data_IF_578236869921
#
_entry.id   IF_578236869921
#
_cell.length_a   1.000
_cell.length_b   1.000
_cell.length_c   1.000
_cell.angle_alpha   90.00
_cell.angle_beta   90.00
_cell.angle_gamma   90.00
#
_symmetry.space_group_name_H-M   'P 1'
#
loop_
_entity.id
_entity.type
_entity.pdbx_description
1 polymer ?
#
# COMPACT_ATOMS: atom_id res chain seq x y z
N UNK A 1 5.39 -41.47 -23.91
CA UNK A 1 3.66 -41.30 -23.38
C UNK A 1 4.69 -40.32 -22.20
N UNK A 2 4.47 -38.99 -22.20
CA UNK A 2 4.57 -37.83 -21.45
C UNK A 2 3.30 -37.74 -20.09
N UNK A 3 3.87 -36.79 -19.08
CA UNK A 3 3.45 -36.16 -18.29
C UNK A 3 3.28 -36.67 -16.74
N UNK A 4 4.68 -36.84 -15.68
CA UNK A 4 4.11 -36.25 -14.75
C UNK A 4 5.79 -35.77 -14.39
N UNK A 5 5.40 -34.14 -14.18
CA UNK A 5 6.50 -33.27 -13.89
C UNK A 5 5.34 -31.89 -13.14
N UNK A 6 5.61 -31.25 -12.49
CA UNK A 6 4.81 -29.92 -12.03
C UNK A 6 3.95 -29.78 -11.17
N UNK A 7 4.68 -30.26 -9.72
CA UNK A 7 4.13 -29.65 -8.85
C UNK A 7 5.47 -29.59 -7.39
N UNK A 8 6.35 -28.38 -8.20
CA UNK A 8 6.84 -27.27 -7.53
C UNK A 8 7.46 -26.04 -8.34
N UNK A 9 7.50 -24.91 -7.77
CA UNK A 9 7.48 -23.69 -8.19
C UNK A 9 5.83 -22.94 -7.95
N UNK A 10 5.75 -22.45 -7.19
CA UNK A 10 5.65 -20.67 -6.99
C UNK A 10 5.78 -20.41 -5.17
N UNK A 11 7.19 -20.85 -4.85
CA UNK A 11 7.51 -19.99 -3.76
C UNK A 11 8.55 -19.11 -3.72
N UNK A 12 9.43 -18.76 -4.86
CA UNK A 12 10.53 -18.37 -4.83
C UNK A 12 10.78 -17.11 -5.60
N UNK A 13 9.67 -16.30 -5.52
CA UNK A 13 9.77 -15.18 -7.10
C UNK A 13 9.66 -13.69 -6.09
N UNK A 14 9.86 -13.84 -4.69
CA UNK A 14 9.54 -12.35 -3.78
C UNK A 14 10.86 -11.80 -3.15
N UNK A 15 12.07 -12.68 -3.03
CA UNK A 15 12.90 -12.63 -2.08
C UNK A 15 14.15 -11.84 -3.39
N UNK A 16 14.45 -12.03 -4.68
CA UNK A 16 15.55 -11.57 -5.37
C UNK A 16 15.66 -10.38 -6.39
N UNK A 17 14.93 -9.55 -5.95
CA UNK A 17 14.38 -8.55 -7.17
C UNK A 17 14.93 -6.80 -6.02
N UNK A 18 15.77 -7.22 -4.90
CA UNK A 18 15.80 -6.04 -4.04
C UNK A 18 17.40 -5.91 -3.64
N UNK A 19 18.19 -6.81 -4.33
CA UNK A 19 19.60 -6.66 -4.38
C UNK A 19 20.53 -6.42 -5.21
N UNK A 20 20.44 -5.34 -5.74
CA UNK A 20 21.50 -4.54 -7.06
C UNK A 20 21.27 -2.89 -6.92
N UNK A 21 22.41 -2.47 -6.68
CA UNK A 21 22.27 -1.05 -7.14
C UNK A 21 21.97 -0.32 -5.66
N UNK A 22 22.96 -0.50 -4.65
CA UNK A 22 23.03 1.04 -3.68
C UNK A 22 24.41 1.35 -4.47
N UNK A 23 24.25 2.08 -6.26
CA UNK A 23 24.87 2.79 -6.67
C UNK A 23 24.90 4.43 -5.56
N UNK A 24 26.13 4.31 -4.96
CA UNK A 24 26.41 5.75 -4.24
C UNK A 24 25.71 6.57 -5.70
N UNK A 25 24.53 7.46 -5.57
CA UNK A 25 24.09 8.16 -6.61
C UNK A 25 25.82 8.88 -6.79
N UNK A 26 26.52 8.90 -8.51
CA UNK A 26 26.97 9.92 -8.60
C UNK A 26 26.20 10.88 -9.04
N UNK A 27 27.11 12.34 -8.63
CA UNK A 27 26.27 13.03 -8.81
C UNK A 27 26.34 13.88 -10.62
N UNK A 28 25.30 13.43 -10.88
CA UNK A 28 24.75 13.43 -12.23
C UNK A 28 25.25 15.10 -13.21
N UNK A 29 25.79 15.34 -13.41
CA UNK A 29 25.99 16.54 -14.16
C UNK A 29 24.77 17.03 -15.23
N UNK A 30 24.37 18.05 -14.74
CA UNK A 30 22.76 18.39 -15.30
C UNK A 30 23.17 19.41 -16.22
N UNK A 31 22.20 19.77 -17.11
CA UNK A 31 22.60 21.36 -18.06
C UNK A 31 21.29 21.18 -17.98
N UNK A 32 20.64 22.59 -18.12
CA UNK A 32 18.91 23.22 -17.93
C UNK A 32 19.17 23.94 -19.32
N UNK A 33 18.15 23.57 -19.76
CA UNK A 33 18.65 25.08 -21.44
C UNK A 33 17.37 25.60 -21.67
N UNK A 34 17.24 27.11 -22.07
CA UNK A 34 16.52 27.88 -22.99
C UNK A 34 15.09 28.19 -21.65
N UNK A 35 15.47 28.26 -20.37
CA UNK A 35 14.63 29.05 -19.39
C UNK A 35 14.77 30.43 -19.29
N UNK A 36 13.58 30.61 -18.36
CA UNK A 36 13.80 31.94 -17.94
C UNK A 36 14.05 32.14 -16.82
N UNK A 37 15.15 32.57 -16.42
CA UNK A 37 16.27 31.97 -15.01
C UNK A 37 16.01 33.83 -14.05
N UNK A 38 15.79 33.60 -12.76
CA UNK A 38 15.78 34.38 -11.83
C UNK A 38 16.85 34.07 -11.15
N UNK A 39 17.80 34.42 -11.30
CA UNK A 39 19.38 34.10 -10.39
C UNK A 39 19.32 34.67 -8.71
N UNK A 40 18.14 35.90 -8.71
CA UNK A 40 18.23 36.32 -7.09
C UNK A 40 17.00 37.41 -7.32
N UNK A 41 16.02 37.63 -6.31
CA UNK A 41 14.76 38.26 -6.11
C UNK A 41 15.24 40.26 -6.77
N UNK A 42 15.85 40.60 -6.56
CA UNK A 42 16.38 41.60 -7.10
C UNK A 42 17.32 41.86 -8.51
N UNK A 43 17.52 40.80 -8.95
CA UNK A 43 18.53 41.19 -10.06
C UNK A 43 17.41 40.89 -11.59
N UNK A 44 17.63 41.02 -12.95
CA UNK A 44 16.69 41.06 -13.62
C UNK A 44 16.83 39.37 -14.51
N UNK A 45 15.82 39.36 -14.69
CA UNK A 45 15.59 37.71 -15.24
C UNK A 45 16.49 37.79 -16.68
N UNK A 46 16.99 36.33 -17.13
CA UNK A 46 17.53 35.86 -17.78
C UNK A 46 17.16 35.17 -18.59
N UNK A 47 16.79 35.99 -19.90
CA UNK A 47 15.46 35.18 -20.78
C UNK A 47 16.58 33.97 -21.90
N UNK A 48 15.86 32.63 -22.09
CA UNK A 48 16.50 31.90 -22.80
C UNK A 48 17.57 31.48 -22.61
N UNK A 49 18.11 31.33 -21.23
CA UNK A 49 19.42 31.13 -20.27
C UNK A 49 19.77 29.80 -19.94
N UNK A 50 20.60 29.33 -19.69
CA UNK A 50 21.17 27.78 -19.29
C UNK A 50 21.77 27.83 -18.23
N UNK A 51 21.54 26.88 -17.05
CA UNK A 51 22.10 26.59 -15.69
C UNK A 51 22.62 25.31 -16.20
N UNK A 52 24.25 25.23 -15.48
CA UNK A 52 24.52 24.16 -15.51
C UNK A 52 25.33 23.73 -14.19
N UNK A 53 25.12 22.42 -13.87
CA UNK A 53 25.81 21.60 -12.97
C UNK A 53 25.96 20.54 -12.62
N UNK A 54 27.29 20.59 -11.74
CA UNK A 54 28.65 19.93 -12.01
C UNK A 54 28.76 19.46 -10.04
N UNK A 55 28.73 18.43 -9.84
CA UNK A 55 29.38 17.63 -8.66
C UNK A 55 27.74 18.57 -7.87
N UNK A 56 26.99 18.57 -8.07
CA UNK A 56 25.45 18.71 -7.41
C UNK A 56 25.73 20.58 -6.99
N UNK A 57 26.70 20.98 -7.72
CA UNK A 57 26.18 22.66 -7.63
C UNK A 57 26.28 23.14 -8.99
N UNK A 58 25.64 24.30 -8.76
CA UNK A 58 25.53 25.45 -9.75
C UNK A 58 26.83 25.91 -10.14
N UNK A 59 27.64 24.97 -11.56
CA UNK A 59 29.23 25.90 -11.81
C UNK A 59 28.76 26.87 -12.64
N UNK A 60 28.02 27.08 -13.52
CA UNK A 60 27.63 28.46 -14.38
C UNK A 60 26.52 28.80 -14.42
N UNK A 61 25.92 29.96 -14.85
CA UNK A 61 24.63 30.10 -15.23
C UNK A 61 25.23 31.28 -16.29
N UNK A 62 24.39 30.79 -18.02
CA UNK A 62 24.89 31.66 -19.16
C UNK A 62 23.24 32.57 -19.70
N UNK A 63 23.44 33.65 -20.06
CA UNK A 63 22.41 34.13 -21.08
C UNK A 63 22.27 33.20 -22.34
N UNK A 64 23.34 32.50 -22.85
CA UNK A 64 23.22 31.80 -24.25
C UNK A 64 22.73 30.53 -24.16
N UNK A 65 21.98 30.17 -25.08
CA UNK A 65 21.24 28.62 -24.87
C UNK A 65 22.50 27.81 -25.51
N UNK A 66 23.47 28.27 -26.42
CA UNK A 66 24.15 27.44 -27.10
C UNK A 66 25.23 26.71 -26.17
N UNK A 67 24.88 26.58 -24.45
CA UNK A 67 25.16 25.42 -23.54
C UNK A 67 24.85 23.91 -23.98
N UNK A 68 24.01 23.56 -25.23
CA UNK A 68 24.16 22.70 -25.73
C UNK A 68 25.26 21.61 -25.94
N UNK A 69 26.15 22.15 -26.04
CA UNK A 69 27.93 21.45 -26.25
C UNK A 69 28.44 21.23 -24.99
N UNK A 70 28.24 21.21 -23.75
CA UNK A 70 28.51 20.95 -22.09
C UNK A 70 28.43 19.58 -22.07
N UNK A 71 29.25 18.52 -22.01
CA UNK A 71 28.87 17.12 -21.54
C UNK A 71 28.50 16.85 -20.67
N UNK A 72 27.34 16.24 -20.75
CA UNK A 72 26.00 16.30 -19.17
C UNK A 72 26.08 15.22 -19.86
N UNK A 73 25.35 14.73 -17.89
CA UNK A 73 24.72 12.74 -18.32
C UNK A 73 23.42 13.43 -18.30
N UNK A 74 22.58 14.63 -18.23
CA UNK A 74 21.60 14.64 -18.13
C UNK A 74 21.10 16.36 -18.39
N UNK A 75 19.99 16.30 -19.53
CA UNK A 75 20.12 17.54 -20.28
C UNK A 75 18.24 17.74 -20.26
N UNK A 76 17.74 19.23 -19.36
CA UNK A 76 16.76 19.12 -19.93
C UNK A 76 16.23 20.91 -20.39
N UNK A 77 15.53 20.43 -21.25
CA UNK A 77 14.95 21.63 -21.94
C UNK A 77 13.71 22.39 -21.74
N UNK A 78 14.11 23.40 -21.68
CA UNK A 78 13.47 24.15 -20.57
C UNK A 78 12.65 25.46 -21.34
N UNK A 79 12.67 25.65 -22.75
CA UNK A 79 12.13 26.13 -23.03
C UNK A 79 10.57 26.76 -22.62
N UNK A 80 10.34 28.23 -22.40
CA UNK A 80 8.40 28.26 -22.13
C UNK A 80 8.81 28.03 -20.82
N UNK A 81 9.69 27.69 -20.01
CA UNK A 81 9.76 27.15 -17.83
C UNK A 81 10.60 28.25 -17.38
N UNK A 82 10.36 28.13 -15.93
CA UNK A 82 11.00 29.40 -15.16
C UNK A 82 11.85 28.56 -14.49
N UNK A 83 13.05 28.94 -14.23
CA UNK A 83 14.13 28.47 -13.37
C UNK A 83 14.05 29.80 -12.58
N UNK A 84 13.84 29.09 -10.68
CA UNK A 84 14.13 29.98 -10.04
C UNK A 84 15.16 28.99 -8.37
N UNK A 85 15.22 29.68 -7.37
CA UNK A 85 15.93 28.78 -6.22
C UNK A 85 14.94 27.87 -5.77
N UNK A 86 15.28 27.14 -4.94
CA UNK A 86 13.85 26.60 -4.30
C UNK A 86 13.35 26.97 -2.93
N UNK A 87 12.66 27.07 -3.13
CA UNK A 87 11.65 27.48 -2.23
C UNK A 87 12.43 27.19 -0.70
N UNK A 88 11.97 28.36 0.39
CA UNK A 88 12.75 27.40 1.86
C UNK A 88 11.72 28.03 2.64
N UNK A 89 11.46 26.93 3.19
CA UNK A 89 10.14 26.91 4.36
C UNK A 89 10.50 26.95 5.45
N UNK A 90 10.31 28.18 6.24
CA UNK A 90 11.19 28.93 7.67
C UNK A 90 10.27 28.31 8.81
N UNK A 91 9.22 27.63 8.29
CA UNK A 91 8.05 27.59 9.57
C UNK A 91 7.99 25.75 9.27
N UNK A 92 8.35 24.84 10.14
CA UNK A 92 7.62 23.75 9.97
C UNK A 92 7.62 23.37 11.08
N UNK A 93 7.02 22.17 11.43
CA UNK A 93 7.29 21.74 13.08
C UNK A 93 7.08 20.29 12.70
N UNK A 94 8.26 19.86 12.81
CA UNK A 94 8.79 18.11 13.11
C UNK A 94 8.62 17.30 14.28
N UNK A 95 7.86 18.14 15.42
CA UNK A 95 8.44 17.79 17.06
C UNK A 95 7.49 16.49 17.22
N UNK A 96 6.36 16.49 16.27
CA UNK A 96 5.01 15.38 16.38
C UNK A 96 5.68 13.99 16.18
N UNK A 97 5.35 13.38 17.54
CA UNK A 97 5.96 11.72 17.59
C UNK A 97 5.83 10.63 16.06
N UNK A 98 5.38 11.04 14.84
CA UNK A 98 5.48 11.03 13.98
C UNK A 98 6.76 10.68 13.23
N UNK A 99 7.53 11.94 13.82
CA UNK A 99 8.54 11.99 12.94
C UNK A 99 10.19 11.46 13.53
N UNK A 100 9.86 10.82 14.53
CA UNK A 100 11.14 10.79 15.43
C UNK A 100 11.90 9.76 15.05
N UNK A 101 11.21 8.77 14.24
CA UNK A 101 12.38 7.67 13.57
C UNK A 101 11.89 8.30 11.99
N UNK A 102 12.39 9.65 11.32
CA UNK A 102 12.01 9.35 9.97
C UNK A 102 13.50 9.07 9.28
N UNK A 103 14.50 9.15 10.18
CA UNK A 103 15.66 8.75 9.18
C UNK A 103 15.68 7.56 9.08
N UNK A 104 15.18 6.20 10.29
CA UNK A 104 14.93 4.68 9.81
C UNK A 104 14.26 4.21 9.15
N UNK A 105 13.07 5.35 8.34
CA UNK A 105 12.32 4.68 7.38
C UNK A 105 13.16 5.04 5.89
N UNK A 106 13.66 3.46 5.41
CA UNK A 106 13.98 3.79 4.03
C UNK A 106 12.69 4.01 2.97
N UNK A 107 12.68 4.72 1.66
CA UNK A 107 12.10 4.90 0.22
C UNK A 107 11.15 3.59 0.26
N UNK A 108 11.81 2.69 0.80
CA UNK A 108 11.26 0.94 0.63
C UNK A 108 10.05 0.66 1.51
N UNK A 109 10.09 1.67 2.97
CA UNK A 109 8.97 1.09 3.89
C UNK A 109 7.69 1.68 3.94
N UNK A 110 6.61 1.59 3.63
CA UNK A 110 5.06 1.88 4.34
C UNK A 110 5.16 2.71 5.56
N UNK A 111 4.17 4.05 5.48
CA UNK A 111 4.39 4.66 6.14
C UNK A 111 3.07 3.75 7.18
N UNK A 112 2.43 4.24 8.37
CA UNK A 112 1.37 3.89 9.45
C UNK A 112 0.00 3.99 8.24
N UNK A 113 -0.26 5.31 7.75
CA UNK A 113 -1.49 6.04 7.43
C UNK A 113 -1.33 4.37 6.20
N UNK A 114 -0.31 3.71 5.41
CA UNK A 114 -0.41 3.01 4.16
C UNK A 114 -0.85 1.78 4.40
N UNK A 115 0.00 1.55 5.97
CA UNK A 115 -0.05 0.04 6.42
C UNK A 115 -1.38 -0.30 6.70
N UNK A 116 -2.29 0.94 7.64
CA UNK A 116 -3.38 0.89 7.58
C UNK A 116 -4.58 0.35 6.69
N UNK A 117 -4.28 1.37 5.74
CA UNK A 117 -5.24 1.23 4.59
C UNK A 117 -5.45 0.49 4.19
N UNK A 118 -4.30 -0.94 3.58
CA UNK A 118 -3.96 -1.59 2.99
C UNK A 118 -4.58 -3.10 4.07
N UNK A 119 -4.11 -2.82 5.17
CA UNK A 119 -5.02 -3.89 6.20
C UNK A 119 -6.47 -3.82 6.59
N UNK A 120 -7.28 -2.51 6.52
CA UNK A 120 -8.72 -1.52 6.52
C UNK A 120 -9.01 -2.54 4.84
N UNK A 121 -8.11 -2.35 4.10
CA UNK A 121 -8.78 -2.66 3.11
C UNK A 121 -9.19 -4.48 2.83
N UNK A 122 -8.40 -4.79 3.42
CA UNK A 122 -8.76 -6.39 3.62
C UNK A 122 -9.92 -7.39 4.47
N UNK A 123 -10.43 -6.18 5.21
CA UNK A 123 -11.57 -6.40 6.28
C UNK A 123 -12.85 -5.72 6.00
N UNK A 124 -12.72 -4.70 4.92
CA UNK A 124 -13.71 -4.01 4.57
C UNK A 124 -14.69 -4.96 4.05
N UNK A 125 -14.70 -5.45 2.98
CA UNK A 125 -15.75 -6.59 2.23
C UNK A 125 -16.74 -6.71 3.34
N UNK A 126 -15.65 -7.36 4.79
CA UNK A 126 -17.23 -8.14 5.35
C UNK A 126 -18.19 -7.39 6.48
N UNK A 127 -17.94 -6.05 6.21
CA UNK A 127 -18.66 -4.47 6.42
C UNK A 127 -20.33 -5.23 6.25
N UNK A 128 -20.55 -5.84 5.09
CA UNK A 128 -21.75 -6.35 4.53
C UNK A 128 -22.43 -7.62 5.67
N UNK A 129 -21.43 -8.30 5.88
CA UNK A 129 -21.97 -8.92 7.13
C UNK A 129 -22.49 -8.90 8.67
N UNK A 130 -22.02 -7.24 8.76
CA UNK A 130 -22.98 -6.99 10.13
C UNK A 130 -24.37 -6.52 9.97
N UNK A 131 -25.08 -6.82 8.57
CA UNK A 131 -26.58 -6.82 8.48
C UNK A 131 -26.76 -8.36 9.81
N UNK A 132 -25.69 -8.98 10.00
CA UNK A 132 -26.48 -10.48 10.70
C UNK A 132 -27.41 -9.90 12.43
N UNK A 133 -27.04 -8.29 12.72
CA UNK A 133 -27.46 -7.53 13.40
C UNK A 133 -28.67 -7.73 13.39
N UNK A 134 -28.83 -7.13 12.57
CA UNK A 134 -30.85 -6.79 11.80
C UNK A 134 -31.16 -7.51 11.56
N UNK A 135 -30.46 -8.59 11.21
CA UNK A 135 -31.45 -10.10 11.09
C UNK A 135 -32.01 -10.52 12.74
N UNK A 136 -31.20 -10.76 13.13
CA UNK A 136 -31.38 -11.33 14.56
C UNK A 136 -32.23 -10.98 15.51
N UNK A 137 -32.06 -9.15 15.20
CA UNK A 137 -33.02 -8.44 16.18
C UNK A 137 -34.52 -8.64 15.76
N UNK A 138 -34.67 -8.43 14.30
CA UNK A 138 -35.77 -8.51 13.72
C UNK A 138 -36.36 -10.19 13.37
N UNK A 139 -35.77 -11.39 13.41
CA UNK A 139 -36.15 -12.22 13.02
C UNK A 139 -37.44 -12.88 13.24
N UNK A 140 -38.04 -12.06 14.70
CA UNK A 140 -39.29 -12.74 15.51
C UNK A 140 -40.34 -11.84 15.16
N UNK A 141 -40.28 -10.71 14.37
CA UNK A 141 -40.69 -9.89 13.71
C UNK A 141 -41.98 -10.37 12.42
N UNK A 142 -42.90 -9.44 12.62
CA UNK A 142 -43.98 -9.94 11.18
C UNK A 142 -43.35 -9.58 9.52
N UNK A 143 -42.00 -8.91 9.56
CA UNK A 143 -41.30 -8.64 8.34
C UNK A 143 -39.92 -8.33 9.16
N UNK A 144 -39.39 -9.74 8.76
CA UNK A 144 -37.46 -10.02 9.34
C UNK A 144 -36.52 -9.02 8.76
N UNK A 145 -35.87 -8.63 8.61
CA UNK A 145 -34.51 -7.56 8.31
C UNK A 145 -33.77 -8.93 7.75
N UNK A 146 -33.68 -9.31 6.49
CA UNK A 146 -32.45 -10.68 6.14
C UNK A 146 -31.55 -10.01 5.39
N UNK A 147 -30.82 -8.89 5.88
CA UNK A 147 -29.52 -8.41 5.12
C UNK A 147 -28.57 -9.07 4.84
N UNK A 148 -28.21 -9.75 5.90
CA UNK A 148 -26.77 -10.39 5.45
C UNK A 148 -27.19 -11.80 4.79
N UNK A 149 -28.90 -12.45 4.84
CA UNK A 149 -29.04 -13.34 4.29
C UNK A 149 -28.80 -12.91 2.46
N UNK A 150 -29.38 -11.57 1.99
CA UNK A 150 -29.45 -11.02 1.22
C UNK A 150 -28.48 -10.59 0.43
N UNK A 151 -27.67 -10.04 1.13
CA UNK A 151 -26.52 -8.89 0.49
C UNK A 151 -24.89 -8.97 1.00
N UNK A 152 -24.92 -10.35 2.22
CA UNK A 152 -23.14 -10.80 1.89
C UNK A 152 -22.49 -11.30 1.22
N UNK A 153 -21.74 -11.30 0.92
CA UNK A 153 -20.58 -11.73 -0.14
C UNK A 153 -21.58 -11.08 -1.66
N UNK A 154 -22.59 -10.10 -1.40
CA UNK A 154 -23.09 -9.25 -3.12
C UNK A 154 -22.48 -8.30 -2.97
N UNK A 155 -22.62 -7.30 -2.08
CA UNK A 155 -22.11 -5.63 -2.49
C UNK A 155 -20.80 -5.23 -2.00
N UNK A 156 -20.09 -6.04 -0.81
CA UNK A 156 -18.76 -6.08 -0.42
C UNK A 156 -17.32 -6.70 -1.54
N UNK A 157 -18.06 -7.63 -2.02
CA UNK A 157 -17.32 -9.03 -2.28
C UNK A 157 -17.07 -9.05 -4.12
N UNK A 158 -16.90 -8.13 -4.46
CA UNK A 158 -16.65 -7.51 -6.49
C UNK A 158 -15.67 -7.24 -6.79
N UNK A 159 -15.42 -7.29 -7.86
CA UNK A 159 -14.62 -6.57 -8.76
C UNK A 159 -14.88 -5.15 -8.17
N UNK A 160 -15.80 -4.77 -8.38
CA UNK A 160 -16.25 -2.84 -8.12
C UNK A 160 -15.94 -2.26 -6.75
N UNK A 161 -16.42 -3.63 -5.72
CA UNK A 161 -15.30 -3.06 -4.60
C UNK A 161 -14.34 -2.86 -4.00
N UNK A 162 -13.68 -4.00 -4.89
CA UNK A 162 -11.78 -4.00 -5.02
C UNK A 162 -11.36 -2.95 -5.63
N UNK A 163 -11.73 -2.45 -6.27
CA UNK A 163 -11.17 -1.27 -7.14
C UNK A 163 -10.88 0.05 -6.31
N UNK A 164 -12.64 0.25 -6.22
CA UNK A 164 -13.06 1.17 -5.65
C UNK A 164 -12.10 1.52 -3.88
N UNK A 165 -11.85 0.59 -3.48
CA UNK A 165 -10.93 0.58 -2.04
C UNK A 165 -9.72 0.94 -2.52
N UNK A 166 -9.26 -0.02 -3.70
CA UNK A 166 -7.95 0.37 -4.00
C UNK A 166 -7.71 1.65 -4.35
N UNK A 167 -8.79 2.16 -5.22
CA UNK A 167 -8.34 3.89 -5.96
C UNK A 167 -8.34 5.00 -4.38
N UNK A 168 -9.24 4.54 -3.57
CA UNK A 168 -9.52 5.46 -2.07
C UNK A 168 -8.36 4.89 -1.21
N UNK A 169 -7.67 3.64 -1.12
CA UNK A 169 -6.48 3.73 -0.62
C UNK A 169 -5.25 3.97 -1.33
N UNK A 170 -5.47 3.87 -2.60
CA UNK A 170 -4.13 4.91 -3.13
C UNK A 170 -4.41 6.26 -3.20
N UNK A 171 -5.33 7.45 -3.02
CA UNK A 171 -5.68 8.49 -2.86
C UNK A 171 -5.25 9.06 -1.41
N UNK A 172 -5.68 8.21 -0.60
CA UNK A 172 -5.25 8.40 0.83
C UNK A 172 -3.69 8.41 1.05
N UNK A 173 -3.10 7.90 0.64
CA UNK A 173 -1.35 7.31 0.53
C UNK A 173 -0.53 8.51 0.24
N UNK A 174 0.41 8.68 0.25
CA UNK A 174 1.78 9.10 -0.21
C UNK A 174 2.23 8.30 -1.56
N UNK A 175 2.25 7.07 -0.92
CA UNK A 175 2.93 6.13 -2.29
C UNK A 175 1.72 5.53 -2.93
N UNK A 176 1.06 6.12 -3.27
CA UNK A 176 -0.46 5.93 -4.29
C UNK A 176 -0.12 4.48 -5.28
N UNK A 177 0.37 4.18 -6.50
CA UNK A 177 0.48 2.87 -6.64
C UNK A 177 0.52 1.98 -6.02
N UNK A 178 1.42 2.14 -4.79
CA UNK A 178 2.24 1.14 -4.18
C UNK A 178 1.15 0.70 -3.01
N UNK A 179 0.50 1.56 -2.45
CA UNK A 179 -0.80 1.16 -1.52
C UNK A 179 -2.19 0.45 -2.27
N UNK A 180 -2.22 1.36 -3.52
CA UNK A 180 -3.46 1.09 -3.92
C UNK A 180 -2.94 -0.62 -4.71
N UNK A 181 -1.95 -1.01 -5.16
CA UNK A 181 -1.56 -2.23 -5.57
C UNK A 181 -1.67 -3.43 -4.23
N UNK A 182 -1.18 -2.69 -3.27
CA UNK A 182 -1.06 -4.33 -2.00
C UNK A 182 -3.19 -4.06 -1.17
N UNK A 183 -3.15 -3.11 -1.25
CA UNK A 183 -4.92 -2.88 -1.14
C UNK A 183 -5.67 -3.95 -1.72
N UNK A 184 -5.66 -3.47 -2.94
CA UNK A 184 -6.12 -4.83 -4.34
C UNK A 184 -5.49 -5.82 -4.05
N UNK A 185 -4.48 -6.30 -3.85
CA UNK A 185 -3.87 -7.42 -3.70
C UNK A 185 -4.81 -8.24 -2.01
N UNK A 186 -4.63 -7.47 -1.21
CA UNK A 186 -4.88 -7.88 0.36
C UNK A 186 -6.32 -8.03 0.14
N UNK A 187 -7.08 -7.49 -0.51
CA UNK A 187 -8.97 -7.68 -0.86
C UNK A 187 -9.16 -9.20 -1.77
N UNK A 188 -7.83 -8.89 -2.74
CA UNK A 188 -8.11 -10.51 -3.41
C UNK A 188 -7.69 -11.56 -2.67
N UNK A 189 -7.06 -11.06 -1.62
CA UNK A 189 -6.87 -12.67 -0.69
C UNK A 189 -7.71 -12.78 0.20
N UNK A 190 -8.72 -11.95 0.75
CA UNK A 190 -9.83 -11.71 1.53
C UNK A 190 -10.39 -12.67 0.55
N UNK A 191 -11.21 -12.58 -0.81
CA UNK A 191 -12.03 -12.99 -1.48
C UNK A 191 -11.49 -15.04 -1.81
N UNK A 192 -10.44 -14.93 -1.77
CA UNK A 192 -9.66 -16.15 -1.87
C UNK A 192 -10.50 -16.84 -0.57
N UNK A 193 -10.01 -16.12 0.84
CA UNK A 193 -10.16 -17.06 1.82
C UNK A 193 -11.66 -17.66 1.86
N UNK A 194 -12.73 -16.68 1.36
CA UNK A 194 -13.94 -16.92 1.13
C UNK A 194 -14.17 -18.05 0.55
N UNK A 195 -13.60 -17.76 -0.80
CA UNK A 195 -14.03 -18.63 -1.38
C UNK A 195 -13.13 -20.52 -1.44
N UNK A 196 -12.23 -20.65 -0.32
CA UNK A 196 -11.47 -21.86 -0.09
C UNK A 196 -12.15 -22.27 1.13
N UNK A 197 -12.29 -21.21 2.25
CA UNK A 197 -12.95 -21.61 3.43
C UNK A 197 -14.26 -20.92 4.22
N UNK A 198 -14.97 -20.46 3.38
CA UNK A 198 -16.23 -19.85 4.01
C UNK A 198 -17.17 -20.48 4.13
N UNK A 199 -17.31 -21.73 3.79
CA UNK A 199 -18.23 -22.54 3.63
C UNK A 199 -19.46 -22.40 5.03
N UNK A 200 -20.76 -22.00 5.10
CA UNK A 200 -21.63 -21.71 5.87
C UNK A 200 -21.86 -23.10 7.10
N UNK A 201 -22.66 -23.02 8.30
CA UNK A 201 -22.41 -23.96 9.24
C UNK A 201 -23.72 -24.74 8.63
N UNK A 202 -24.32 -24.62 7.38
CA UNK A 202 -25.69 -25.98 7.31
C UNK A 202 -24.65 -26.05 5.76
N UNK A 203 -23.90 -25.99 5.61
CA UNK A 203 -23.27 -26.07 4.30
C UNK A 203 -23.33 -25.59 3.04
N UNK A 204 -23.83 -24.33 3.23
CA UNK A 204 -24.19 -23.52 2.05
C UNK A 204 -23.07 -23.34 1.78
N UNK A 205 -22.98 -22.88 0.22
CA UNK A 205 -21.22 -22.41 -0.29
C UNK A 205 -21.73 -21.04 -0.56
N UNK A 206 -21.25 -20.17 -0.10
CA UNK A 206 -21.20 -18.79 -0.59
C UNK A 206 -20.67 -18.42 -1.95
N UNK A 207 -21.26 -18.25 -2.56
CA UNK A 207 -20.81 -17.59 -4.30
C UNK A 207 -20.15 -16.01 -4.30
N UNK A 208 -18.88 -15.99 -4.86
CA UNK A 208 -18.58 -14.84 -4.97
C UNK A 208 -19.17 -13.95 -6.22
N UNK A 209 -19.96 -13.06 -5.96
CA UNK A 209 -20.64 -12.34 -7.20
C UNK A 209 -19.32 -11.56 -7.34
N UNK A 210 -18.78 -12.22 -8.21
CA UNK A 210 -17.31 -11.18 -9.07
C UNK A 210 -17.63 -9.84 -9.53
N UNK A 211 -18.58 -10.17 -10.41
CA UNK A 211 -19.05 -9.46 -11.75
C UNK A 211 -20.37 -8.11 -11.16
N UNK A 212 -20.58 -8.05 -10.63
CA UNK A 212 -22.17 -7.52 -9.83
C UNK A 212 -21.56 -5.73 -9.39
N UNK A 213 -21.98 -5.24 -9.93
CA UNK A 213 -23.65 -5.41 -10.65
C UNK A 213 -23.35 -5.81 -12.07
N UNK A 214 -22.97 -5.52 -12.60
CA UNK A 214 -22.95 -5.67 -14.43
C UNK A 214 -23.25 -7.24 -14.72
N UNK A 215 -22.95 -8.14 -13.75
CA UNK A 215 -23.76 -9.58 -14.37
C UNK A 215 -23.63 -10.37 -12.98
N UNK A 216 -24.71 -10.71 -12.61
CA UNK A 216 -24.89 -12.40 -11.80
C UNK A 216 -24.53 -13.28 -12.24
N UNK A 217 -24.25 -13.53 -13.39
CA UNK A 217 -23.77 -15.11 -13.93
C UNK A 217 -22.62 -15.39 -13.80
N UNK A 218 -22.02 -14.43 -13.23
CA UNK A 218 -20.45 -15.41 -13.01
C UNK A 218 -19.96 -14.93 -11.41
N UNK A 219 -20.23 -16.32 -11.07
CA UNK A 219 -20.14 -16.72 -9.85
C UNK A 219 -18.98 -17.34 -9.43
N UNK A 220 -18.14 -17.18 -8.50
CA UNK A 220 -17.29 -17.94 -8.21
C UNK A 220 -17.50 -18.72 -7.10
N UNK A 221 -17.67 -20.07 -6.85
CA UNK A 221 -17.83 -21.10 -6.32
C UNK A 221 -16.63 -22.33 -6.62
N UNK A 222 -16.44 -23.49 -5.36
CA UNK A 222 -15.75 -24.17 -5.23
C UNK A 222 -15.96 -25.30 -4.85
N UNK A 223 -15.94 -26.60 -5.27
CA UNK A 223 -16.19 -28.04 -4.38
C UNK A 223 -15.50 -28.19 -3.49
N UNK A 224 -14.15 -28.03 -3.73
CA UNK A 224 -13.69 -28.25 -2.06
C UNK A 224 -14.00 -27.38 -1.16
N UNK A 225 -14.29 -25.92 -1.19
CA UNK A 225 -14.55 -25.87 0.01
C UNK A 225 -14.97 -25.74 0.96
N UNK A 226 -14.35 -25.11 2.31
CA UNK A 226 -14.33 -26.56 3.95
C UNK A 226 -15.30 -25.43 4.65
N UNK A 227 -16.16 -25.74 5.43
CA UNK A 227 -16.33 -24.82 6.42
C UNK A 227 -15.57 -24.18 7.33
N UNK A 228 -16.44 -22.56 7.86
CA UNK A 228 -15.62 -21.76 7.92
C UNK A 228 -14.60 -22.48 9.20
N UNK A 229 -15.25 -23.22 10.18
CA UNK A 229 -14.65 -23.60 11.44
C UNK A 229 -14.07 -24.58 11.10
N UNK A 230 -13.42 -25.01 9.90
CA UNK A 230 -12.82 -26.20 9.81
C UNK A 230 -10.92 -25.98 9.88
N UNK A 231 -10.35 -27.45 10.65
CA UNK A 231 -9.05 -27.06 11.18
C UNK A 231 -8.22 -26.65 9.87
N UNK A 232 -8.23 -25.99 9.14
CA UNK A 232 -7.61 -25.70 7.82
C UNK A 232 -7.47 -23.97 8.54
N UNK A 233 -8.91 -23.30 8.58
CA UNK A 233 -8.56 -21.93 8.88
C UNK A 233 -7.86 -22.10 10.34
N UNK A 234 -8.45 -22.63 11.27
CA UNK A 234 -7.65 -22.86 12.83
C UNK A 234 -6.10 -22.81 12.59
N UNK A 235 -5.59 -23.81 11.95
CA UNK A 235 -3.71 -23.69 11.56
C UNK A 235 -3.70 -22.46 10.76
N UNK A 236 -4.17 -21.72 9.77
CA UNK A 236 -3.98 -20.51 9.18
C UNK A 236 -4.20 -19.42 10.31
N UNK A 237 -5.15 -19.43 11.11
CA UNK A 237 -5.52 -18.73 11.94
C UNK A 237 -4.25 -18.27 12.83
N UNK A 238 -3.49 -19.45 13.39
CA UNK A 238 -2.76 -19.71 14.33
C UNK A 238 -1.16 -19.28 13.96
N UNK A 239 -1.23 -19.72 12.67
CA UNK A 239 0.15 -19.05 11.96
C UNK A 239 0.05 -17.84 11.42
N UNK A 240 -0.86 -17.11 11.32
CA UNK A 240 -1.35 -15.78 10.92
C UNK A 240 -0.78 -14.75 11.91
N UNK A 241 -1.19 -15.30 13.41
CA UNK A 241 -1.82 -14.66 15.14
C UNK A 241 0.17 -14.29 15.32
N UNK A 242 0.79 -15.69 15.06
CA UNK A 242 2.15 -15.79 15.40
C UNK A 242 3.12 -15.19 14.17
N UNK A 243 3.01 -14.87 13.34
CA UNK A 243 3.89 -14.05 12.06
C UNK A 243 3.34 -12.62 12.74
N UNK A 244 2.08 -12.26 12.99
CA UNK A 244 1.75 -10.48 13.69
C UNK A 244 2.39 -10.53 14.70
N UNK A 245 2.59 -11.77 15.76
CA UNK A 245 3.36 -11.56 17.30
C UNK A 245 4.89 -11.32 16.68
N UNK A 246 5.21 -12.03 15.83
CA UNK A 246 6.77 -11.76 15.37
C UNK A 246 6.85 -10.55 14.79
N UNK A 247 6.24 -9.70 14.27
CA UNK A 247 6.32 -8.92 13.72
C UNK A 247 5.81 -7.70 14.37
N UNK A 248 5.10 -7.88 15.61
CA UNK A 248 5.24 -6.80 16.38
C UNK A 248 6.63 -7.02 17.50
N UNK A 249 7.16 -7.74 17.77
CA UNK A 249 8.51 -8.14 18.27
C UNK A 249 9.42 -7.92 17.52
N UNK A 250 9.90 -7.51 16.46
CA UNK A 250 10.87 -7.61 15.73
C UNK A 250 10.85 -6.41 15.05
N UNK A 251 9.45 -6.03 14.51
CA UNK A 251 9.85 -4.32 14.12
C UNK A 251 8.65 -3.48 14.61
N UNK A 252 7.96 -3.52 15.78
CA UNK A 252 7.25 -2.95 16.80
C UNK A 252 6.08 -2.24 16.45
N UNK A 253 5.07 -3.18 15.53
CA UNK A 253 4.60 -2.92 15.01
C UNK A 253 3.35 -4.07 15.09
N UNK A 254 2.36 -3.76 15.57
CA UNK A 254 1.04 -4.89 15.82
C UNK A 254 -0.55 -3.86 15.79
N UNK A 255 -1.23 -4.71 15.03
CA UNK A 255 -2.70 -4.36 14.64
C UNK A 255 -3.46 -3.38 16.02
N UNK A 256 -2.62 -2.95 16.87
CA UNK A 256 -3.61 -1.90 17.74
C UNK A 256 -2.75 -0.80 16.81
N UNK A 257 -1.66 -0.73 16.60
CA UNK A 257 -1.40 0.58 15.65
C UNK A 257 -2.54 1.35 14.87
N UNK A 258 -3.54 0.18 14.79
CA UNK A 258 -4.93 0.91 13.81
C UNK A 258 -5.65 1.91 14.60
N UNK A 259 -5.55 1.21 16.05
CA UNK A 259 -6.58 2.23 17.06
C UNK A 259 -5.76 3.49 18.08
N UNK A 260 -4.77 2.76 18.50
CA UNK A 260 -3.90 3.53 19.42
C UNK A 260 -2.30 3.34 19.35
N UNK A 261 -1.61 4.51 19.29
CA UNK A 261 -0.05 3.95 19.11
C UNK A 261 0.13 4.10 20.89
N UNK A 262 -0.22 4.68 21.50
CA UNK A 262 0.17 3.99 23.26
C UNK A 262 -0.52 2.60 23.26
N UNK A 263 -1.21 1.75 22.93
CA UNK A 263 -1.36 0.53 23.19
C UNK A 263 -0.65 -0.43 22.07
N UNK A 264 -0.36 0.00 21.16
CA UNK A 264 0.94 -0.71 20.22
C UNK A 264 2.54 -0.68 21.44
N UNK A 265 2.53 0.11 21.85
CA UNK A 265 3.84 0.63 22.36
C UNK A 265 3.53 -0.30 23.61
N UNK A 266 2.51 -0.53 24.32
CA UNK A 266 2.10 -1.25 25.88
C UNK A 266 2.62 -2.76 25.22
N UNK A 267 1.78 -3.27 24.35
CA UNK A 267 2.00 -4.47 23.61
C UNK A 267 3.24 -5.10 23.32
N UNK A 268 4.28 -4.17 22.34
CA UNK A 268 5.47 -4.06 22.18
C UNK A 268 6.33 -4.09 23.05
N UNK A 269 6.48 -3.57 24.41
CA UNK A 269 7.16 -3.51 24.98
C UNK A 269 7.38 -4.36 25.51
N UNK A 270 5.87 -5.03 26.22
CA UNK A 270 5.63 -6.23 27.00
C UNK A 270 6.25 -7.65 26.16
N UNK A 271 6.15 -7.90 24.92
CA UNK A 271 6.38 -8.41 24.25
C UNK A 271 8.15 -8.61 24.27
N UNK A 272 9.14 -7.71 24.06
CA UNK A 272 10.04 -7.21 24.07
C UNK A 272 11.09 -7.13 25.56
N UNK A 273 10.24 -7.23 26.76
CA UNK A 273 11.06 -7.24 28.17
C UNK A 273 10.72 -8.93 28.21
N UNK A 274 9.19 -9.60 27.75
CA UNK A 274 9.43 -11.09 27.93
C UNK A 274 10.50 -12.16 27.07
N UNK A 275 10.81 -11.17 25.98
CA UNK A 275 11.37 -12.12 24.71
C UNK A 275 12.03 -10.96 24.15
N UNK A 276 13.41 -10.94 24.69
CA UNK A 276 15.01 -9.92 24.48
C UNK A 276 14.76 -10.10 22.74
N UNK A 277 14.46 -9.05 22.00
CA UNK A 277 15.47 -9.26 20.42
C UNK A 277 16.83 -9.58 20.43
N UNK A 278 16.61 -10.31 19.73
CA UNK A 278 17.92 -10.56 18.73
C UNK A 278 18.91 -9.25 18.69
N UNK A 279 20.09 -8.76 19.15
CA UNK A 279 21.16 -7.82 18.87
C UNK A 279 21.12 -7.60 17.07
#
# INVERSE_FOLDING_TARGET
MLRRVGWLVVIVAFIVGGLTHRGMAQVAHLVIVGARIYPSPTADPIDKGTVIVRDGRIAEIRADPSAALVPAERVIQADGLVVTSGFWNCHVHFTESKWANAHAFSDAELNRRERAAITLASVVPDLDGLGIVAEVLTRSSERPLLWRSDYHHVLGHNLCGTLLVAVISGLLATRRRRTAGLAFLGFHLHLLGDLIGGRGLEGFQWPIHYLYPFSQSWQWTWAGQWALNAWPNMVLTAALLLVTGLVAWKRGVSPLELVSTAANQVVVSTLRRRFPCPS
#
